data_IF_957773750076
#
_entry.id   IF_957773750076
#
_cell.length_a   1.000
_cell.length_b   1.000
_cell.length_c   1.000
_cell.angle_alpha   90.00
_cell.angle_beta   90.00
_cell.angle_gamma   90.00
#
_symmetry.space_group_name_H-M   'P 1'
#
loop_
_entity.id
_entity.type
_entity.pdbx_description
1 polymer ?
#
# COMPACT_ATOMS: atom_id res chain seq x y z
N UNK A 1 28.98 21.83 59.89
CA UNK A 1 28.11 22.83 60.54
C UNK A 1 27.69 22.09 61.80
N UNK A 2 27.43 20.94 62.29
CA UNK A 2 27.01 20.60 63.57
C UNK A 2 28.09 20.45 64.71
N UNK A 3 29.52 20.11 63.83
CA UNK A 3 30.72 20.81 65.18
C UNK A 3 30.90 21.89 65.38
N UNK A 4 30.88 22.56 64.64
CA UNK A 4 31.18 24.06 64.72
C UNK A 4 30.22 24.87 65.51
N UNK A 5 29.01 24.63 65.71
CA UNK A 5 27.90 25.22 66.70
C UNK A 5 28.01 24.47 67.92
N UNK A 6 28.64 23.74 68.07
CA UNK A 6 28.91 22.97 69.60
C UNK A 6 30.17 23.67 69.60
N UNK A 7 31.14 23.96 69.02
CA UNK A 7 32.30 24.72 69.66
C UNK A 7 32.08 26.38 69.85
N UNK A 8 31.44 26.76 68.68
CA UNK A 8 30.32 28.06 69.15
C UNK A 8 30.01 28.56 70.68
N UNK A 9 29.27 27.26 70.63
CA UNK A 9 28.15 27.19 72.21
C UNK A 9 29.12 27.58 73.23
N UNK A 10 30.30 27.07 73.31
CA UNK A 10 31.42 27.39 74.83
C UNK A 10 32.40 27.96 75.05
N UNK A 11 32.56 29.34 73.89
CA UNK A 11 33.39 30.16 74.13
C UNK A 11 32.55 31.57 74.30
N UNK A 12 32.71 31.99 75.80
CA UNK A 12 32.33 33.12 76.15
C UNK A 12 32.94 34.55 74.69
N UNK A 13 32.30 35.82 75.20
CA UNK A 13 32.37 36.62 74.51
C UNK A 13 33.53 37.22 73.57
N UNK A 14 34.10 36.23 73.39
CA UNK A 14 35.62 36.35 72.65
C UNK A 14 35.08 36.74 71.18
N UNK A 15 35.27 37.63 70.34
CA UNK A 15 35.20 37.42 69.20
C UNK A 15 36.03 36.52 67.99
N UNK A 16 35.39 35.09 67.85
CA UNK A 16 35.98 34.39 66.96
C UNK A 16 35.96 34.50 65.49
N UNK A 17 37.15 34.83 65.13
CA UNK A 17 37.64 35.36 63.44
C UNK A 17 37.63 33.97 63.67
N UNK A 18 36.78 33.10 62.18
CA UNK A 18 36.85 32.08 61.60
C UNK A 18 37.78 32.39 60.48
N UNK A 19 39.03 31.73 60.59
CA UNK A 19 39.55 31.70 58.91
C UNK A 19 39.47 30.59 58.45
N UNK A 20 38.39 30.98 57.64
CA UNK A 20 38.01 29.70 56.39
C UNK A 20 39.14 29.56 55.27
N UNK A 21 39.89 28.41 55.66
CA UNK A 21 41.05 28.33 54.52
C UNK A 21 40.24 27.85 53.43
N UNK A 22 40.45 28.50 52.13
CA UNK A 22 39.78 27.79 50.65
C UNK A 22 40.88 26.21 50.41
N UNK A 23 39.97 25.06 50.87
CA UNK A 23 40.72 23.88 50.56
C UNK A 23 40.20 23.72 49.31
N UNK A 24 41.31 23.98 48.65
CA UNK A 24 41.59 23.49 47.18
C UNK A 24 41.06 21.92 46.79
N UNK A 25 39.91 21.72 46.29
CA UNK A 25 39.75 20.51 46.12
C UNK A 25 40.51 20.20 44.80
N UNK A 26 40.91 18.86 44.84
CA UNK A 26 41.47 18.33 43.55
C UNK A 26 40.53 18.93 42.03
N UNK A 27 41.09 19.11 40.50
CA UNK A 27 40.90 19.58 39.47
C UNK A 27 39.98 18.40 39.26
N UNK A 28 38.77 18.56 38.47
CA UNK A 28 38.17 17.36 37.99
C UNK A 28 37.66 17.94 36.79
N UNK A 29 38.62 17.06 35.90
CA UNK A 29 38.76 16.71 34.49
C UNK A 29 37.33 16.55 33.84
N UNK A 30 37.18 16.46 32.67
CA UNK A 30 35.66 17.42 31.87
C UNK A 30 35.26 16.01 31.53
N UNK A 31 34.04 15.96 31.81
CA UNK A 31 33.25 14.43 31.99
C UNK A 31 32.47 14.40 30.35
N UNK A 32 31.67 12.76 30.30
CA UNK A 32 30.73 12.88 29.07
C UNK A 32 29.98 11.70 29.98
N UNK A 33 28.68 11.63 29.50
CA UNK A 33 28.17 10.50 29.51
C UNK A 33 27.66 10.17 27.80
N UNK A 34 27.40 8.73 27.55
CA UNK A 34 26.91 8.49 26.88
C UNK A 34 25.82 7.30 26.72
N UNK A 35 24.28 7.71 26.31
CA UNK A 35 23.45 6.72 26.53
C UNK A 35 23.38 6.39 25.14
N UNK A 36 22.04 4.77 25.11
CA UNK A 36 21.55 4.47 24.29
C UNK A 36 19.89 4.43 24.11
N UNK A 37 19.26 5.06 22.92
CA UNK A 37 17.79 5.29 23.42
C UNK A 37 17.02 3.82 23.34
N UNK A 38 16.52 3.16 23.97
CA UNK A 38 15.74 2.39 24.31
C UNK A 38 15.31 1.78 23.16
N UNK A 39 14.73 2.59 21.84
CA UNK A 39 14.70 2.11 20.66
C UNK A 39 15.71 1.55 19.85
N UNK A 40 17.01 1.59 20.78
CA UNK A 40 18.38 1.28 20.29
C UNK A 40 18.38 2.07 18.82
N UNK A 41 17.78 2.96 18.63
CA UNK A 41 18.26 3.58 17.42
C UNK A 41 18.99 4.93 17.67
N UNK A 42 19.13 5.71 18.64
CA UNK A 42 20.38 7.03 18.53
C UNK A 42 20.58 7.11 19.76
N UNK A 43 22.23 7.17 19.72
CA UNK A 43 22.75 7.26 20.92
C UNK A 43 23.82 9.00 21.04
N UNK A 44 23.39 9.06 22.63
CA UNK A 44 23.17 10.16 23.15
C UNK A 44 24.26 10.61 23.99
N UNK A 45 25.32 11.58 23.52
CA UNK A 45 26.14 12.48 24.22
C UNK A 45 25.81 13.54 24.92
N UNK A 46 26.02 13.58 26.10
CA UNK A 46 26.28 14.64 27.21
C UNK A 46 27.65 15.11 28.00
N UNK A 47 27.97 16.18 27.75
CA UNK A 47 29.39 16.70 28.28
C UNK A 47 28.98 17.46 29.61
N UNK A 48 30.18 17.23 30.75
CA UNK A 48 29.64 17.94 31.56
C UNK A 48 31.26 19.04 31.89
N UNK A 49 31.30 20.02 32.05
CA UNK A 49 32.43 21.10 32.09
C UNK A 49 33.69 20.28 33.57
N UNK A 50 34.58 20.66 32.56
CA UNK A 50 36.00 20.44 33.75
C UNK A 50 35.78 21.83 34.88
N UNK A 51 36.62 21.31 36.31
CA UNK A 51 36.96 22.68 37.03
C UNK A 51 38.49 23.21 36.20
N UNK A 52 38.47 24.24 37.35
CA UNK A 52 39.65 24.88 36.94
C UNK A 52 41.09 24.37 37.21
N UNK A 53 42.01 23.94 35.90
CA UNK A 53 42.96 22.79 35.92
C UNK A 53 42.31 21.25 35.47
N UNK A 54 41.32 20.95 35.15
CA UNK A 54 41.12 19.51 34.60
C UNK A 54 41.34 19.52 33.57
N UNK A 55 41.58 18.56 32.95
CA UNK A 55 42.39 18.39 31.32
C UNK A 55 40.85 18.65 30.65
N UNK A 56 40.32 18.34 29.53
CA UNK A 56 40.01 18.60 28.19
C UNK A 56 39.21 17.12 27.92
N UNK A 57 38.09 16.86 27.80
CA UNK A 57 37.95 15.17 26.90
C UNK A 57 38.38 15.50 25.62
N UNK A 58 38.81 14.47 25.39
CA UNK A 58 39.22 14.12 23.52
C UNK A 58 38.43 13.06 22.77
N UNK A 59 38.30 12.96 21.39
CA UNK A 59 37.67 12.55 20.52
C UNK A 59 37.80 11.09 20.82
N UNK A 60 39.27 10.45 20.87
CA UNK A 60 39.56 9.57 21.04
C UNK A 60 39.01 9.01 22.49
N UNK A 61 38.36 9.25 23.54
CA UNK A 61 38.01 8.95 24.93
C UNK A 61 36.41 8.75 24.55
N UNK A 62 35.75 10.01 23.48
CA UNK A 62 34.38 10.11 23.49
C UNK A 62 34.49 8.66 22.87
N UNK A 63 34.79 8.22 21.50
CA UNK A 63 34.93 7.19 20.74
C UNK A 63 35.02 6.04 21.66
N UNK A 64 36.29 5.59 22.45
CA UNK A 64 36.26 4.44 23.34
C UNK A 64 34.72 4.56 24.01
N UNK A 65 34.11 5.51 25.06
CA UNK A 65 32.98 5.08 25.43
C UNK A 65 31.51 4.67 24.51
N UNK A 66 31.84 4.73 23.37
CA UNK A 66 30.66 4.74 22.26
C UNK A 66 31.06 3.01 22.02
N UNK A 67 31.93 2.84 22.30
CA UNK A 67 32.49 1.33 21.64
C UNK A 67 32.42 0.29 23.13
N UNK A 68 32.09 1.01 24.35
CA UNK A 68 32.05 0.19 25.49
C UNK A 68 30.63 0.14 25.50
N UNK A 69 30.04 0.87 25.06
CA UNK A 69 28.49 0.54 24.87
C UNK A 69 27.97 -0.20 23.82
N UNK A 70 29.10 -0.83 22.80
CA UNK A 70 29.02 -1.76 22.14
C UNK A 70 28.42 -1.44 20.62
N UNK A 71 28.06 0.04 20.77
CA UNK A 71 27.94 0.71 19.37
C UNK A 71 28.88 0.49 18.52
N UNK A 72 28.14 0.00 16.92
CA UNK A 72 29.30 -0.36 16.00
C UNK A 72 28.61 0.41 14.70
N UNK A 73 27.44 0.93 14.46
CA UNK A 73 26.64 1.21 13.16
C UNK A 73 26.26 2.92 13.29
N UNK A 74 26.50 3.70 12.35
CA UNK A 74 25.42 5.05 12.53
C UNK A 74 26.48 5.84 12.98
N UNK A 75 27.81 5.78 13.35
CA UNK A 75 27.97 7.18 14.31
C UNK A 75 28.60 8.03 13.54
N UNK A 76 28.32 9.35 13.84
CA UNK A 76 28.51 10.81 13.40
C UNK A 76 29.97 11.77 14.14
N UNK A 77 30.76 11.17 12.99
CA UNK A 77 32.25 11.78 13.47
C UNK A 77 32.08 13.37 13.69
N UNK A 78 31.13 13.79 12.74
CA UNK A 78 31.29 15.10 12.32
C UNK A 78 30.78 15.41 13.65
N UNK A 79 29.40 15.23 14.16
CA UNK A 79 28.68 15.94 14.73
C UNK A 79 29.72 15.59 16.54
N UNK A 80 30.56 14.63 17.07
CA UNK A 80 31.27 14.47 17.84
C UNK A 80 32.39 15.72 17.59
N UNK A 81 32.90 15.70 16.28
CA UNK A 81 33.94 17.32 16.41
C UNK A 81 33.14 18.24 16.67
N UNK A 82 31.77 18.55 16.35
CA UNK A 82 31.47 19.75 16.09
C UNK A 82 30.72 19.98 18.06
N UNK A 83 30.45 19.26 18.66
CA UNK A 83 30.14 18.64 19.98
C UNK A 83 31.90 19.58 20.98
N UNK A 84 32.82 18.71 20.04
CA UNK A 84 34.38 19.43 20.79
C UNK A 84 34.96 20.44 20.79
N UNK A 85 34.37 21.03 19.62
CA UNK A 85 34.80 22.33 19.08
C UNK A 85 33.29 23.49 20.18
N UNK A 86 32.62 23.31 20.16
CA UNK A 86 31.38 24.27 21.13
C UNK A 86 31.27 24.31 22.61
N UNK A 87 31.44 22.60 22.59
CA UNK A 87 31.16 22.38 23.88
C UNK A 87 30.31 23.04 24.88
N UNK A 88 29.19 22.39 24.20
CA UNK A 88 27.09 22.70 24.64
C UNK A 88 27.26 21.14 25.99
N UNK A 89 27.96 22.10 26.95
CA UNK A 89 27.80 21.27 28.12
C UNK A 89 26.47 20.67 28.77
N UNK A 90 26.18 20.34 29.60
CA UNK A 90 24.81 19.39 30.06
C UNK A 90 23.64 19.63 28.56
N UNK A 91 23.74 19.47 27.44
CA UNK A 91 22.93 19.34 26.36
C UNK A 91 23.11 18.08 26.10
N UNK A 92 21.97 17.08 25.74
CA UNK A 92 22.13 16.11 24.45
C UNK A 92 22.39 16.43 23.30
N UNK A 93 23.30 15.62 22.91
CA UNK A 93 23.68 15.78 20.92
C UNK A 93 23.78 13.98 20.62
N UNK A 94 23.00 14.27 19.71
CA UNK A 94 22.56 12.93 18.72
C UNK A 94 24.11 12.46 18.09
N UNK A 95 25.42 11.70 18.94
CA UNK A 95 26.20 11.00 18.22
C UNK A 95 26.17 9.88 17.22
N UNK A 96 25.39 9.19 17.42
CA UNK A 96 24.87 8.20 16.16
C UNK A 96 23.26 7.82 16.44
N UNK A 97 23.00 7.41 15.09
CA UNK A 97 21.97 7.34 14.90
C UNK A 97 21.95 6.00 13.49
N UNK A 98 20.95 5.33 14.01
CA UNK A 98 20.21 3.79 12.78
C UNK A 98 19.56 4.50 11.94
N UNK A 99 19.38 3.51 11.19
CA UNK A 99 18.19 3.55 10.08
C UNK A 99 17.38 3.05 10.22
N UNK A 100 16.21 3.19 10.11
CA UNK A 100 14.45 2.89 9.60
C UNK A 100 14.70 1.69 8.48
N UNK A 101 14.13 0.97 8.72
CA UNK A 101 13.86 0.56 7.06
C UNK A 101 12.51 0.70 6.47
N UNK A 102 12.62 0.93 5.10
CA UNK A 102 12.28 1.79 4.05
C UNK A 102 10.76 0.56 3.81
N UNK A 103 9.70 1.29 3.75
CA UNK A 103 8.76 -0.24 3.35
C UNK A 103 8.80 -0.53 1.82
N UNK A 104 8.60 -1.73 1.36
CA UNK A 104 8.31 -1.60 0.08
C UNK A 104 6.73 -1.46 -0.55
N UNK A 105 6.69 -1.69 -1.70
CA UNK A 105 5.31 -1.67 -1.85
C UNK A 105 5.09 -3.14 -2.70
N UNK A 106 3.48 -3.73 -2.47
CA UNK A 106 2.87 -5.05 -2.62
C UNK A 106 2.53 -4.63 -3.81
N UNK A 107 2.80 -5.58 -4.82
CA UNK A 107 2.24 -6.14 -6.10
C UNK A 107 0.87 -5.63 -6.70
N UNK A 108 0.07 -5.13 -7.52
CA UNK A 108 -1.03 -4.84 -7.77
C UNK A 108 -1.61 -5.41 -8.67
N UNK A 109 -3.06 -5.16 -9.45
CA UNK A 109 -3.09 -5.97 -10.79
C UNK A 109 -4.09 -4.34 -11.33
N UNK A 110 -3.70 -4.32 -12.18
CA UNK A 110 -4.61 -3.00 -13.09
C UNK A 110 -5.37 -4.14 -13.95
N UNK A 111 -6.60 -3.80 -13.91
CA UNK A 111 -7.86 -3.80 -14.72
C UNK A 111 -7.75 -2.92 -15.83
N UNK A 112 -8.06 -3.49 -17.60
CA UNK A 112 -8.37 -2.32 -18.79
C UNK A 112 -9.79 -3.03 -18.38
N UNK A 113 -10.62 -2.99 -17.89
CA UNK A 113 -12.16 -2.64 -17.98
C UNK A 113 -12.96 -2.98 -16.82
N UNK A 114 -14.35 -2.39 -17.01
CA UNK A 114 -14.96 -1.90 -15.73
C UNK A 114 -15.34 -3.49 -15.02
N UNK A 115 -14.45 -3.23 -14.05
CA UNK A 115 -14.66 -4.17 -12.63
C UNK A 115 -16.43 -4.06 -11.99
N UNK A 116 -17.11 -3.01 -12.27
CA UNK A 116 -18.17 -2.82 -11.21
C UNK A 116 -19.65 -3.44 -12.14
N UNK A 117 -20.15 -4.83 -11.54
CA UNK A 117 -20.96 -5.39 -12.36
C UNK A 117 -22.41 -5.02 -11.98
N UNK A 118 -22.35 -3.59 -11.51
CA UNK A 118 -23.74 -2.71 -11.03
C UNK A 118 -24.37 -2.30 -12.31
N UNK A 119 -25.90 -3.10 -12.48
CA UNK A 119 -26.72 -2.42 -13.28
C UNK A 119 -27.02 -0.95 -13.23
N UNK A 120 -26.20 0.08 -14.25
CA UNK A 120 -27.25 1.50 -13.29
C UNK A 120 -27.52 1.60 -15.08
N UNK A 121 -29.22 1.68 -15.23
CA UNK A 121 -29.74 2.26 -16.42
C UNK A 121 -29.02 4.07 -16.65
N UNK A 122 -28.94 3.97 -17.88
CA UNK A 122 -28.79 5.19 -18.39
C UNK A 122 -29.69 6.56 -18.35
N UNK A 123 -29.26 7.84 -17.30
CA UNK A 123 -30.41 8.56 -17.70
C UNK A 123 -30.27 9.34 -18.81
N UNK A 124 -31.49 9.89 -19.33
CA UNK A 124 -31.69 10.46 -20.43
C UNK A 124 -31.35 11.92 -20.19
N UNK A 125 -31.47 12.64 -20.90
CA UNK A 125 -31.00 14.51 -20.91
C UNK A 125 -32.26 15.08 -20.49
N UNK A 126 -33.77 14.33 -20.55
CA UNK A 126 -35.13 14.68 -20.17
C UNK A 126 -34.87 14.49 -18.45
N UNK A 127 -34.25 13.44 -17.52
CA UNK A 127 -34.31 12.80 -16.02
C UNK A 127 -35.21 11.47 -16.44
N UNK A 128 -35.57 10.63 -17.66
CA UNK A 128 -36.09 9.45 -17.35
C UNK A 128 -35.00 8.36 -17.53
N UNK A 129 -35.19 7.54 -17.08
CA UNK A 129 -34.74 6.44 -17.14
C UNK A 129 -34.50 5.02 -18.26
N UNK A 130 -33.39 5.01 -19.40
CA UNK A 130 -33.68 3.82 -20.05
C UNK A 130 -33.21 2.82 -19.92
N UNK A 131 -34.67 1.86 -19.38
CA UNK A 131 -34.40 0.47 -19.48
C UNK A 131 -33.98 -0.42 -20.58
N UNK A 132 -34.02 0.11 -21.59
CA UNK A 132 -33.68 -0.61 -22.93
C UNK A 132 -32.28 -0.40 -23.11
N UNK A 133 -31.30 0.25 -22.69
CA UNK A 133 -29.90 0.63 -22.61
C UNK A 133 -29.22 0.10 -21.43
N UNK A 134 -29.39 -0.98 -20.93
CA UNK A 134 -28.57 -1.13 -19.63
C UNK A 134 -27.18 -2.30 -20.40
N UNK A 135 -26.17 -1.00 -19.94
CA UNK A 135 -24.48 -0.88 -20.20
C UNK A 135 -23.84 -1.88 -19.72
N UNK A 136 -23.88 -2.91 -19.11
CA UNK A 136 -23.18 -4.18 -18.49
C UNK A 136 -22.25 -5.27 -19.50
N UNK A 137 -21.94 -4.50 -20.68
CA UNK A 137 -21.26 -5.77 -21.54
C UNK A 137 -20.08 -4.94 -21.41
N UNK A 138 -18.94 -5.94 -20.70
CA UNK A 138 -17.36 -5.80 -21.30
C UNK A 138 -17.31 -6.28 -22.19
N UNK A 139 -17.39 -6.23 -23.17
CA UNK A 139 -16.60 -6.61 -24.55
C UNK A 139 -15.12 -6.52 -24.90
N UNK A 140 -14.63 -7.67 -25.19
CA UNK A 140 -13.69 -8.12 -25.69
C UNK A 140 -13.04 -8.26 -26.73
N UNK A 141 -11.69 -8.27 -27.31
CA UNK A 141 -11.57 -8.92 -28.58
C UNK A 141 -10.30 -9.36 -28.41
N UNK A 142 -10.21 -10.45 -29.06
CA UNK A 142 -8.78 -11.10 -29.09
C UNK A 142 -7.64 -10.20 -29.18
N UNK A 143 -6.25 -11.23 -28.28
CA UNK A 143 -5.64 -9.79 -28.41
C UNK A 143 -5.28 -8.73 -27.45
N UNK A 144 -6.55 -8.58 -27.14
CA UNK A 144 -6.43 -7.36 -25.66
C UNK A 144 -6.37 -7.89 -24.95
N UNK A 145 -5.67 -6.54 -24.17
CA UNK A 145 -4.98 -7.03 -22.57
C UNK A 145 -5.99 -6.67 -21.74
N UNK A 146 -6.21 -7.44 -20.92
CA UNK A 146 -7.03 -7.32 -19.75
C UNK A 146 -6.80 -6.68 -18.49
N UNK A 147 -6.15 -7.25 -18.02
CA UNK A 147 -5.35 -7.11 -16.99
C UNK A 147 -3.91 -6.89 -17.05
N UNK A 148 -3.34 -5.66 -16.08
CA UNK A 148 -1.62 -6.34 -16.15
C UNK A 148 -1.22 -5.91 -14.59
N UNK A 149 -0.02 -6.62 -13.95
CA UNK A 149 0.59 -6.73 -12.80
C UNK A 149 1.25 -5.52 -12.63
N UNK A 150 1.34 -4.32 -11.64
CA UNK A 150 2.34 -3.90 -11.47
C UNK A 150 3.17 -4.69 -10.26
N UNK A 151 4.44 -5.18 -10.62
CA UNK A 151 5.40 -5.66 -9.83
C UNK A 151 5.88 -5.14 -8.94
N UNK A 152 5.94 -6.04 -7.38
CA UNK A 152 6.11 -5.73 -6.16
C UNK A 152 7.72 -4.96 -6.09
N UNK A 153 7.82 -3.71 -5.38
CA UNK A 153 8.86 -3.14 -4.70
C UNK A 153 9.18 -3.38 -3.30
N UNK A 154 10.38 -4.40 -3.42
CA UNK A 154 11.33 -4.50 -1.73
C UNK A 154 11.35 -3.39 -1.17
N UNK A 155 11.51 -3.54 0.00
CA UNK A 155 12.03 -2.18 0.68
C UNK A 155 13.71 -2.44 0.81
N UNK A 156 14.36 -1.69 1.60
CA UNK A 156 15.23 -1.48 2.07
C UNK A 156 15.20 -2.68 3.76
N UNK A 157 16.24 -2.83 4.11
CA UNK A 157 16.51 -3.04 5.59
C UNK A 157 17.58 -2.10 6.01
N UNK A 158 16.53 -1.69 7.27
CA UNK A 158 17.58 -0.82 8.27
C UNK A 158 18.37 -1.26 9.28
N UNK A 159 18.86 -0.42 10.02
CA UNK A 159 19.99 -1.00 11.14
C UNK A 159 19.81 -0.35 12.44
N UNK A 160 19.92 -0.64 13.37
CA UNK A 160 20.10 -0.29 14.75
C UNK A 160 21.59 0.37 15.17
N UNK A 161 21.84 0.62 16.23
CA UNK A 161 23.02 1.86 16.57
C UNK A 161 24.04 0.45 16.89
N UNK A 162 23.63 -1.20 17.08
CA UNK A 162 24.49 -1.88 17.27
C UNK A 162 25.17 -2.81 16.03
N UNK A 163 24.41 -2.72 15.04
CA UNK A 163 24.54 -2.67 13.88
C UNK A 163 23.77 -4.02 13.57
N UNK A 164 22.29 -4.34 14.20
CA UNK A 164 21.41 -5.45 13.99
C UNK A 164 20.51 -5.45 12.91
N UNK A 165 20.51 -5.66 12.22
CA UNK A 165 19.77 -5.65 10.82
C UNK A 165 18.18 -5.33 11.45
N UNK A 166 17.78 -4.29 10.92
CA UNK A 166 16.12 -4.61 11.14
C UNK A 166 15.18 -4.46 9.55
N UNK A 167 14.43 -5.61 9.40
CA UNK A 167 13.74 -5.77 8.29
C UNK A 167 13.09 -5.42 7.94
N UNK A 168 12.62 -4.82 6.41
CA UNK A 168 11.89 -4.66 5.85
C UNK A 168 10.60 -4.93 5.91
N UNK A 169 9.51 -4.87 5.89
CA UNK A 169 8.39 -5.77 5.74
C UNK A 169 8.61 -5.99 4.70
N UNK A 170 8.05 -8.32 4.28
CA UNK A 170 7.75 -8.55 3.10
C UNK A 170 6.58 -8.51 1.91
N UNK A 171 6.82 -7.85 0.68
CA UNK A 171 5.95 -7.59 0.49
C UNK A 171 5.41 -8.80 -0.67
N UNK A 172 4.14 -8.28 -0.99
CA UNK A 172 3.06 -9.89 -1.72
C UNK A 172 3.49 -9.15 -2.93
N UNK A 173 3.59 -10.82 -4.13
CA UNK A 173 3.38 -10.77 -5.21
C UNK A 173 1.84 -10.44 -5.41
N UNK A 174 1.81 -10.04 -6.74
CA UNK A 174 0.41 -9.54 -7.36
C UNK A 174 0.45 -10.84 -8.21
N UNK A 175 -0.63 -11.96 -8.40
CA UNK A 175 -0.60 -13.48 -9.32
C UNK A 175 -2.02 -12.91 -9.93
N UNK A 176 -2.25 -13.31 -11.19
CA UNK A 176 -3.18 -13.38 -11.76
C UNK A 176 -4.02 -15.02 -11.49
N UNK A 177 -5.52 -14.61 -11.05
CA UNK A 177 -6.43 -15.59 -11.41
C UNK A 177 -7.39 -15.36 -12.11
N UNK A 178 -7.26 -16.68 -13.21
CA UNK A 178 -8.22 -16.46 -14.26
C UNK A 178 -8.70 -17.78 -14.93
N UNK A 179 -9.57 -17.95 -15.99
CA UNK A 179 -10.61 -18.75 -16.24
C UNK A 179 -9.80 -19.47 -17.64
N UNK A 180 -10.43 -19.70 -18.49
CA UNK A 180 -10.53 -19.95 -19.49
C UNK A 180 -10.40 -18.73 -20.90
N UNK A 181 -10.07 -19.11 -22.00
CA UNK A 181 -10.15 -18.00 -22.95
C UNK A 181 -8.86 -17.24 -22.51
N UNK A 182 -7.87 -17.10 -21.54
CA UNK A 182 -6.64 -16.26 -21.01
C UNK A 182 -5.75 -16.44 -21.54
N UNK A 183 -4.33 -15.74 -22.23
CA UNK A 183 -3.41 -15.93 -21.43
C UNK A 183 -2.38 -15.41 -21.30
N UNK A 184 -1.44 -15.26 -20.40
CA UNK A 184 -0.21 -14.81 -19.87
C UNK A 184 0.72 -14.27 -20.90
N UNK A 185 1.23 -13.22 -21.14
CA UNK A 185 2.19 -12.75 -21.53
C UNK A 185 3.35 -12.88 -21.48
N UNK A 186 4.63 -13.25 -22.04
CA UNK A 186 6.21 -14.24 -22.02
C UNK A 186 6.58 -13.49 -20.59
N UNK A 187 6.57 -12.28 -20.08
CA UNK A 187 6.68 -12.04 -18.98
C UNK A 187 6.31 -12.27 -17.60
N UNK A 188 4.75 -12.27 -17.65
CA UNK A 188 3.90 -12.80 -17.24
C UNK A 188 3.24 -12.35 -16.66
N UNK A 189 3.24 -10.42 -17.08
CA UNK A 189 2.97 -8.85 -16.33
C UNK A 189 1.28 -8.71 -16.82
N UNK A 190 0.97 -9.66 -18.10
CA UNK A 190 0.05 -8.93 -19.02
C UNK A 190 -0.74 -9.88 -18.90
N UNK A 191 -2.31 -9.80 -18.79
CA UNK A 191 -3.47 -11.09 -19.35
C UNK A 191 -4.15 -10.79 -20.58
N UNK A 192 -4.01 -11.74 -21.45
CA UNK A 192 -4.65 -11.24 -22.85
C UNK A 192 -5.84 -12.51 -23.48
N UNK A 193 -6.91 -11.47 -23.62
CA UNK A 193 -7.52 -12.20 -24.55
C UNK A 193 -7.27 -13.01 -25.93
N UNK A 194 -8.08 -14.58 -25.35
CA UNK A 194 -7.46 -15.68 -26.55
C UNK A 194 -8.67 -15.63 -27.56
N UNK A 195 -9.81 -15.03 -27.32
CA UNK A 195 -10.72 -14.88 -28.25
C UNK A 195 -11.72 -13.47 -27.60
N UNK A 196 -12.52 -13.33 -29.23
CA UNK A 196 -13.80 -12.69 -28.88
C UNK A 196 -14.62 -12.66 -27.70
N UNK A 197 -14.91 -11.52 -26.76
CA UNK A 197 -16.00 -12.07 -25.89
C UNK A 197 -16.55 -11.19 -25.18
N UNK A 198 -17.24 -11.71 -23.55
CA UNK A 198 -17.62 -11.33 -22.71
C UNK A 198 -16.09 -11.38 -21.60
N UNK A 199 -15.90 -10.29 -20.77
CA UNK A 199 -15.09 -10.11 -19.68
C UNK A 199 -16.11 -9.73 -18.77
N UNK A 200 -15.45 -10.30 -16.97
CA UNK A 200 -16.03 -10.67 -16.28
C UNK A 200 -15.07 -11.17 -15.16
N UNK A 201 -14.88 -10.29 -14.01
CA UNK A 201 -14.67 -10.63 -12.95
C UNK A 201 -15.56 -10.99 -11.78
N UNK A 202 -15.19 -12.35 -11.42
CA UNK A 202 -15.66 -13.13 -10.16
C UNK A 202 -14.66 -13.34 -9.15
N UNK A 203 -15.23 -12.71 -8.33
CA UNK A 203 -14.47 -12.78 -7.00
C UNK A 203 -12.86 -11.56 -7.13
N UNK A 204 -11.95 -12.74 -7.64
CA UNK A 204 -10.85 -12.15 -7.73
C UNK A 204 -10.27 -12.57 -9.40
N UNK A 205 -10.94 -13.42 -10.40
CA UNK A 205 -10.22 -14.19 -10.70
C UNK A 205 -11.13 -13.88 -12.43
N UNK A 206 -10.40 -13.57 -13.09
CA UNK A 206 -10.92 -13.17 -14.77
C UNK A 206 -11.27 -14.04 -16.01
N UNK A 207 -12.50 -13.85 -16.13
CA UNK A 207 -13.10 -14.84 -17.22
C UNK A 207 -13.95 -14.31 -18.42
N UNK A 208 -13.11 -14.80 -19.82
CA UNK A 208 -13.65 -14.50 -20.95
C UNK A 208 -14.55 -15.45 -21.49
N UNK A 209 -15.51 -15.41 -21.86
CA UNK A 209 -16.78 -16.49 -22.40
C UNK A 209 -16.78 -15.46 -24.15
N UNK A 210 -16.91 -16.54 -24.45
CA UNK A 210 -17.35 -16.55 -26.25
C UNK A 210 -18.56 -16.71 -26.32
N UNK A 211 -19.56 -16.67 -25.35
CA UNK A 211 -21.33 -17.45 -25.31
C UNK A 211 -21.70 -16.33 -24.12
N UNK A 212 -22.62 -15.21 -24.72
CA UNK A 212 -23.15 -14.43 -23.51
C UNK A 212 -24.69 -14.85 -23.33
N UNK A 213 -24.83 -15.42 -21.81
CA UNK A 213 -25.66 -16.10 -21.44
C UNK A 213 -26.59 -15.33 -20.59
N UNK A 214 -27.97 -15.19 -20.64
CA UNK A 214 -28.64 -14.34 -19.63
C UNK A 214 -30.13 -15.34 -19.51
N UNK A 215 -30.86 -14.89 -18.42
CA UNK A 215 -31.88 -15.64 -18.06
C UNK A 215 -33.28 -15.23 -18.67
N UNK A 216 -33.45 -13.59 -18.44
CA UNK A 216 -34.44 -13.18 -19.73
C UNK A 216 -34.02 -11.68 -20.30
N UNK A 217 -34.37 -11.65 -21.64
CA UNK A 217 -34.54 -10.56 -22.56
C UNK A 217 -35.32 -9.62 -22.09
N UNK A 218 -35.33 -8.61 -21.25
CA UNK A 218 -36.28 -7.61 -20.67
C UNK A 218 -35.92 -6.22 -19.99
N UNK A 219 -36.63 -5.76 -19.30
CA UNK A 219 -36.75 -4.68 -18.36
C UNK A 219 -35.18 -4.58 -17.64
N UNK A 220 -34.84 -6.04 -16.60
CA UNK A 220 -34.01 -6.09 -16.00
C UNK A 220 -32.06 -6.64 -17.05
N UNK A 221 -32.76 -6.96 -18.36
CA UNK A 221 -31.57 -7.09 -19.10
C UNK A 221 -31.15 -5.81 -20.21
N UNK A 222 -32.61 -5.07 -20.49
CA UNK A 222 -32.72 -4.42 -21.92
C UNK A 222 -31.97 -5.12 -22.95
N UNK A 223 -32.00 -3.99 -24.23
CA UNK A 223 -31.48 -4.63 -25.34
C UNK A 223 -30.45 -5.73 -25.55
N UNK A 224 -29.86 -6.45 -25.69
CA UNK A 224 -28.98 -7.63 -25.62
C UNK A 224 -28.02 -7.11 -27.69
N UNK A 225 -26.59 -6.40 -27.23
CA UNK A 225 -25.66 -6.12 -28.63
C UNK A 225 -24.51 -6.80 -28.46
N UNK A 226 -24.16 -8.17 -28.91
CA UNK A 226 -22.65 -8.46 -28.59
C UNK A 226 -22.35 -8.90 -29.75
N UNK A 227 -20.93 -9.44 -29.23
CA UNK A 227 -20.08 -9.69 -30.63
C UNK A 227 -19.54 -11.52 -30.41
N UNK A 228 -20.36 -12.46 -30.56
CA UNK A 228 -20.61 -13.76 -30.80
C UNK A 228 -21.62 -14.35 -29.99
N UNK A 229 -21.60 -15.73 -29.45
CA UNK A 229 -22.98 -16.40 -29.54
C UNK A 229 -23.92 -15.55 -27.77
N UNK A 230 -25.13 -15.96 -28.56
CA UNK A 230 -26.02 -15.80 -27.08
C UNK A 230 -27.12 -16.46 -26.48
N UNK A 231 -26.80 -17.17 -25.40
CA UNK A 231 -27.98 -17.75 -25.08
C UNK A 231 -28.98 -17.32 -23.76
N UNK A 232 -30.33 -17.07 -24.44
CA UNK A 232 -31.41 -16.73 -23.50
C UNK A 232 -32.02 -18.21 -22.96
N UNK A 233 -31.67 -18.48 -21.79
CA UNK A 233 -32.09 -19.21 -20.74
C UNK A 233 -33.73 -19.50 -21.13
N UNK A 234 -34.36 -18.26 -20.59
CA UNK A 234 -35.85 -18.23 -20.35
C UNK A 234 -36.53 -17.33 -21.91
N UNK A 235 -36.90 -16.11 -21.73
CA UNK A 235 -38.04 -15.15 -22.70
C UNK A 235 -36.83 -13.85 -23.33
N UNK A 236 -37.73 -13.88 -24.75
CA UNK A 236 -37.55 -12.65 -25.14
C UNK A 236 -38.36 -11.80 -24.97
N UNK A 237 -38.99 -10.56 -23.96
CA UNK A 237 -39.99 -9.95 -23.84
C UNK A 237 -40.18 -8.64 -25.23
N UNK A 238 -41.31 -8.62 -25.05
CA UNK A 238 -41.90 -7.62 -25.83
C UNK A 238 -41.38 -6.36 -26.23
N UNK A 239 -40.83 -5.75 -27.26
CA UNK A 239 -40.24 -4.51 -27.55
C UNK A 239 -38.95 -4.69 -26.98
N UNK A 240 -38.41 -5.73 -26.65
CA UNK A 240 -36.92 -6.00 -26.68
C UNK A 240 -35.82 -6.57 -28.00
N UNK A 241 -34.74 -6.12 -28.07
CA UNK A 241 -33.82 -7.04 -28.96
C UNK A 241 -32.89 -7.37 -28.60
N UNK A 242 -32.18 -8.87 -29.44
CA UNK A 242 -31.03 -9.41 -29.31
C UNK A 242 -30.63 -9.35 -30.75
N UNK A 243 -29.03 -8.58 -30.91
CA UNK A 243 -28.75 -8.34 -32.26
C UNK A 243 -26.44 -8.83 -31.32
N UNK A 244 -26.74 -9.91 -32.65
CA UNK A 244 -25.36 -10.37 -32.27
C UNK A 244 -25.04 -10.95 -33.86
N UNK A 245 -23.18 -10.92 -33.71
CA UNK A 245 -23.13 -11.32 -35.21
C UNK A 245 -22.75 -13.16 -35.10
N UNK A 246 -22.47 -13.98 -33.77
CA UNK A 246 -22.81 -15.30 -33.55
C UNK A 246 -23.88 -15.83 -33.79
N UNK A 247 -24.46 -17.00 -33.15
CA UNK A 247 -25.76 -17.54 -32.71
C UNK A 247 -26.53 -17.18 -31.91
N UNK A 248 -28.01 -17.20 -31.93
CA UNK A 248 -28.76 -16.98 -30.97
C UNK A 248 -29.76 -18.17 -30.81
N UNK A 249 -29.40 -18.63 -29.42
CA UNK A 249 -30.30 -19.72 -28.92
C UNK A 249 -30.96 -19.17 -27.67
N UNK A 250 -32.89 -19.55 -27.49
CA UNK A 250 -33.92 -18.95 -26.97
C UNK A 250 -34.21 -20.64 -26.41
N UNK A 251 -33.93 -20.88 -25.49
CA UNK A 251 -34.76 -21.91 -24.90
C UNK A 251 -36.12 -21.28 -24.83
N UNK A 252 -36.81 -20.56 -24.13
CA UNK A 252 -37.84 -20.20 -24.10
C UNK A 252 -38.44 -19.94 -25.26
N UNK A 253 -39.51 -18.72 -25.04
CA UNK A 253 -40.55 -17.77 -25.59
C UNK A 253 -40.35 -16.75 -26.39
N UNK A 254 -40.26 -16.31 -27.74
CA UNK A 254 -39.65 -14.88 -28.04
C UNK A 254 -41.28 -14.39 -28.14
N UNK A 255 -41.56 -13.07 -27.45
CA UNK A 255 -42.97 -11.73 -27.81
C UNK A 255 -42.51 -10.69 -28.62
N UNK A 256 -43.08 -10.56 -29.72
CA UNK A 256 -42.84 -9.37 -30.21
C UNK A 256 -41.77 -8.78 -30.02
N UNK A 257 -40.98 -9.52 -30.30
CA UNK A 257 -39.22 -9.34 -29.95
C UNK A 257 -38.48 -9.12 -31.36
N UNK A 258 -37.22 -8.15 -31.55
CA UNK A 258 -36.45 -8.41 -32.82
C UNK A 258 -35.35 -8.93 -32.12
N UNK A 259 -34.75 -10.57 -33.15
CA UNK A 259 -33.68 -10.82 -33.21
C UNK A 259 -32.47 -10.80 -34.49
N UNK A 260 -31.64 -9.99 -33.87
CA UNK A 260 -30.76 -10.40 -36.18
C UNK A 260 -29.46 -11.30 -35.35
N UNK A 261 -29.07 -12.15 -35.74
CA UNK A 261 -27.64 -12.50 -35.64
C UNK A 261 -27.45 -12.82 -37.09
N UNK A 262 -25.97 -13.15 -37.12
CA UNK A 262 -25.31 -12.86 -38.14
C UNK A 262 -24.89 -14.84 -38.37
N UNK A 263 -25.45 -15.58 -37.69
CA UNK A 263 -25.43 -16.68 -37.88
C UNK A 263 -26.43 -17.67 -37.74
N UNK A 264 -26.69 -18.25 -36.75
CA UNK A 264 -28.15 -19.13 -36.79
C UNK A 264 -29.17 -18.51 -35.55
N UNK A 265 -30.08 -18.62 -35.39
CA UNK A 265 -31.59 -18.56 -34.81
C UNK A 265 -31.95 -19.62 -34.07
N UNK A 266 -31.81 -20.05 -33.40
CA UNK A 266 -32.44 -21.77 -32.53
C UNK A 266 -33.57 -21.08 -31.23
N UNK A 267 -34.65 -21.50 -31.65
CA UNK A 267 -35.68 -20.78 -30.37
C UNK A 267 -36.48 -22.31 -29.80
N UNK A 268 -36.46 -22.49 -28.79
CA UNK A 268 -36.46 -24.57 -28.17
C UNK A 268 -38.47 -24.04 -28.13
N UNK A 269 -39.16 -23.16 -27.34
CA UNK A 269 -40.29 -22.85 -27.74
C UNK A 269 -41.45 -22.16 -28.76
N UNK A 270 -40.85 -21.64 -29.42
CA UNK A 270 -41.37 -20.82 -30.00
C UNK A 270 -41.89 -19.10 -30.42
N UNK A 271 -42.06 -18.72 -31.53
CA UNK A 271 -42.19 -17.35 -31.44
C UNK A 271 -43.76 -16.57 -31.67
N UNK A 272 -44.16 -15.95 -30.43
CA UNK A 272 -45.42 -14.82 -30.25
C UNK A 272 -45.10 -13.50 -31.24
N UNK A 273 -45.21 -13.57 -32.30
CA UNK A 273 -44.90 -12.41 -33.10
C UNK A 273 -45.31 -10.65 -32.80
N UNK A 274 -47.08 -11.09 -32.31
CA UNK A 274 -48.06 -10.04 -31.90
C UNK A 274 -47.81 -9.11 -33.38
N UNK A 275 -47.73 -9.35 -34.30
CA UNK A 275 -47.69 -7.62 -35.49
C UNK A 275 -45.84 -6.89 -35.39
N UNK A 276 -45.58 -7.11 -34.34
CA UNK A 276 -43.87 -6.91 -33.99
C UNK A 276 -42.83 -7.42 -34.46
N UNK A 277 -42.48 -8.92 -34.03
CA UNK A 277 -41.75 -9.47 -33.97
C UNK A 277 -41.01 -10.12 -35.52
N UNK A 278 -39.28 -10.12 -35.54
CA UNK A 278 -38.81 -10.24 -36.65
C UNK A 278 -37.62 -11.11 -36.18
N UNK A 279 -37.23 -12.19 -37.19
CA UNK A 279 -36.09 -12.61 -37.08
C UNK A 279 -35.42 -12.44 -38.17
N UNK A 280 -33.96 -12.22 -37.84
CA UNK A 280 -33.03 -12.24 -38.93
C UNK A 280 -31.90 -13.03 -38.98
N UNK A 281 -31.64 -13.82 -39.65
CA UNK A 281 -30.36 -14.78 -39.73
C UNK A 281 -29.42 -14.48 -40.93
#
# INVERSE_FOLDING_TARGET
VMAINSALANMGNEEVVLFLTPMKLPPVDEKCSVNVDSDKMRVVLRMYPSSTGGQAITKAHILEQIARMRVRAGIDEDAIMMALEERPYCTDIVVAQGKLPTPGRDGSIVYHFDTDNTIRPELREDGTVDFFRLNNLHQCTKGQVLAEIIPEQKGENGYDVYGSVLLAREVKKAVFDHGRNLEKSKDGLKLISMVDGHVSLVESAIFVSDVYSVEDVGTATGNIEYHGDVEVKGNVCENFSVKTDGNVFVSGVVEGAVIEAGGNIIIARGMHGQNKGRLKA
#
